data_IF_535124429341
#
_entry.id   IF_535124429341
#
_cell.length_a   1.000
_cell.length_b   1.000
_cell.length_c   1.000
_cell.angle_alpha   90.00
_cell.angle_beta   90.00
_cell.angle_gamma   90.00
#
_symmetry.space_group_name_H-M   'P 1'
#
loop_
_entity.id
_entity.type
_entity.pdbx_description
1 polymer ?
#
# COMPACT_ATOMS: atom_id res chain seq x y z
N UNK A 1 65.61 15.24 32.35
CA UNK A 1 64.53 13.75 32.52
C UNK A 1 63.24 14.18 32.73
N UNK A 2 62.07 13.97 32.02
CA UNK A 2 60.53 14.33 32.21
C UNK A 2 60.36 12.77 33.09
N UNK A 3 59.28 13.15 33.82
CA UNK A 3 58.74 11.97 34.21
C UNK A 3 56.72 12.59 34.28
N UNK A 4 56.10 12.05 33.75
CA UNK A 4 54.95 12.72 33.42
C UNK A 4 53.86 12.42 34.63
N UNK A 5 52.98 12.97 35.39
CA UNK A 5 52.16 12.57 36.17
C UNK A 5 50.60 12.99 35.81
N UNK A 6 49.72 12.17 35.16
CA UNK A 6 48.68 12.72 34.55
C UNK A 6 47.43 13.08 36.06
N UNK A 7 46.91 14.11 36.51
CA UNK A 7 46.04 14.05 37.50
C UNK A 7 44.86 13.25 36.64
N UNK A 8 43.69 12.32 37.08
CA UNK A 8 43.34 11.82 36.69
C UNK A 8 41.85 13.02 37.27
N UNK A 9 41.05 13.43 36.80
CA UNK A 9 39.59 14.22 36.95
C UNK A 9 39.08 13.47 37.83
N UNK A 10 38.07 14.38 39.01
CA UNK A 10 37.45 13.75 40.50
C UNK A 10 36.17 13.33 39.64
N UNK A 11 35.84 13.54 38.51
CA UNK A 11 34.68 13.93 37.36
C UNK A 11 34.07 11.92 37.28
N UNK A 12 35.24 11.15 37.10
CA UNK A 12 35.16 10.12 36.94
C UNK A 12 34.34 8.92 38.35
N UNK A 13 35.25 9.46 39.37
CA UNK A 13 34.72 8.23 40.53
C UNK A 13 33.63 8.92 41.06
N UNK A 14 32.81 10.32 41.11
CA UNK A 14 31.67 10.48 41.12
C UNK A 14 30.39 10.03 40.27
N UNK A 15 31.08 10.62 38.82
CA UNK A 15 30.04 9.71 38.02
C UNK A 15 30.04 8.26 38.29
N UNK A 16 30.96 7.23 39.08
CA UNK A 16 30.75 5.88 38.77
C UNK A 16 29.72 6.06 40.24
N UNK A 17 30.01 6.73 41.67
CA UNK A 17 29.57 6.79 42.77
C UNK A 17 27.96 7.00 42.36
N UNK A 18 27.50 7.46 41.74
CA UNK A 18 26.06 8.22 41.40
C UNK A 18 25.38 6.97 40.63
N UNK A 19 26.06 6.29 39.38
CA UNK A 19 25.75 4.97 39.37
C UNK A 19 25.37 4.04 40.21
N UNK A 20 26.06 3.76 40.38
CA UNK A 20 26.16 3.10 42.34
C UNK A 20 24.86 2.73 42.58
N UNK A 21 24.86 4.44 43.09
CA UNK A 21 23.75 4.64 44.21
C UNK A 21 22.22 4.45 43.49
N UNK A 22 22.26 4.80 42.25
CA UNK A 22 21.15 4.51 41.22
C UNK A 22 20.59 3.56 41.19
N UNK A 23 21.58 2.59 41.16
CA UNK A 23 20.74 1.01 40.96
C UNK A 23 20.59 0.28 42.50
N UNK A 24 21.08 0.93 43.36
CA UNK A 24 20.26 0.83 44.49
C UNK A 24 19.06 1.26 45.04
N UNK A 25 19.26 2.40 44.74
CA UNK A 25 17.23 3.19 45.58
C UNK A 25 16.45 2.75 44.41
N UNK A 26 17.16 2.34 43.35
CA UNK A 26 15.47 1.96 42.02
C UNK A 26 15.85 0.32 41.76
N UNK A 27 15.65 -0.99 42.41
CA UNK A 27 15.22 -1.92 41.62
C UNK A 27 14.61 -1.79 40.47
N UNK A 28 15.44 -2.00 39.04
CA UNK A 28 14.84 -2.53 37.90
C UNK A 28 13.96 -3.47 37.71
N UNK A 29 12.41 -3.57 38.29
CA UNK A 29 11.62 -4.31 38.47
C UNK A 29 11.10 -4.46 36.79
N UNK A 30 11.70 -5.82 35.97
CA UNK A 30 11.35 -5.87 35.14
C UNK A 30 9.99 -6.38 35.40
N UNK A 31 9.29 -5.72 34.82
CA UNK A 31 7.59 -6.44 34.74
C UNK A 31 7.70 -6.77 33.91
N UNK A 32 7.41 -8.34 34.05
CA UNK A 32 6.79 -9.04 33.24
C UNK A 32 5.99 -8.70 32.35
N UNK A 33 5.77 -8.68 30.82
CA UNK A 33 4.36 -8.26 30.00
C UNK A 33 3.25 -9.00 30.48
N UNK A 34 2.23 -8.06 30.70
CA UNK A 34 1.38 -8.86 30.92
C UNK A 34 0.70 -9.49 29.92
N UNK A 35 0.04 -10.54 29.77
CA UNK A 35 -0.74 -11.39 28.72
C UNK A 35 -1.61 -11.19 28.12
N UNK A 36 -2.31 -9.77 28.83
CA UNK A 36 -3.21 -8.66 28.25
C UNK A 36 -2.98 -7.83 26.97
N UNK A 37 -1.67 -7.75 26.88
CA UNK A 37 -1.18 -6.80 25.63
C UNK A 37 -0.95 -7.51 24.82
N UNK A 38 -0.57 -9.10 24.73
CA UNK A 38 -1.03 -10.04 23.83
C UNK A 38 -1.68 -9.75 22.84
N UNK A 39 -3.06 -9.50 22.95
CA UNK A 39 -4.44 -9.53 22.21
C UNK A 39 -4.23 -8.32 21.86
N UNK A 40 -3.42 -7.49 21.62
CA UNK A 40 -3.68 -6.01 20.48
C UNK A 40 -2.14 -6.65 19.37
N UNK A 41 -1.47 -7.53 19.92
CA UNK A 41 -0.35 -7.37 18.93
C UNK A 41 -0.62 -8.12 17.66
N UNK A 42 -2.22 -8.39 16.92
CA UNK A 42 -1.56 -8.38 15.68
C UNK A 42 -3.20 -8.49 15.11
N UNK A 43 -3.31 -6.74 14.39
CA UNK A 43 -4.60 -7.27 13.95
C UNK A 43 -5.58 -7.85 13.24
N UNK A 44 -4.04 -8.67 12.04
CA UNK A 44 -4.14 -9.40 10.93
C UNK A 44 -4.22 -10.59 10.81
N UNK A 45 -3.25 -11.13 12.14
CA UNK A 45 -3.05 -12.21 12.37
C UNK A 45 -4.22 -13.19 13.74
N UNK A 46 -4.99 -13.72 12.86
CA UNK A 46 -5.75 -14.88 13.66
C UNK A 46 -5.43 -16.33 13.50
N UNK A 47 -4.19 -16.74 13.91
CA UNK A 47 -4.13 -18.15 13.64
C UNK A 47 -4.79 -19.28 13.56
N UNK A 48 -6.18 -18.78 14.60
CA UNK A 48 -7.23 -20.02 14.46
C UNK A 48 -7.63 -19.78 13.38
N UNK A 49 -8.33 -19.33 12.76
CA UNK A 49 -9.63 -19.16 11.69
C UNK A 49 -9.11 -18.77 10.36
N UNK A 50 -7.80 -19.29 10.41
CA UNK A 50 -7.28 -19.88 8.90
C UNK A 50 -7.89 -21.12 8.36
N UNK A 51 -8.00 -20.97 7.17
CA UNK A 51 -8.68 -22.48 6.72
C UNK A 51 -7.64 -23.00 5.99
N UNK A 52 -6.41 -22.62 5.20
CA UNK A 52 -5.48 -23.19 4.09
C UNK A 52 -4.17 -22.05 4.53
N UNK A 53 -3.12 -22.60 4.58
CA UNK A 53 -1.31 -21.47 3.98
C UNK A 53 -1.11 -21.78 2.82
N UNK A 54 -0.82 -21.22 2.33
CA UNK A 54 0.17 -21.07 1.13
C UNK A 54 1.11 -20.04 1.25
N UNK A 55 2.25 -20.78 0.35
CA UNK A 55 3.82 -20.30 0.24
C UNK A 55 4.10 -19.65 -1.21
N UNK A 56 4.20 -18.62 -1.05
CA UNK A 56 4.51 -17.74 -2.10
C UNK A 56 5.67 -17.98 -2.68
N UNK A 57 6.46 -17.96 -3.81
CA UNK A 57 7.74 -18.30 -4.32
C UNK A 57 8.50 -16.82 -3.85
N UNK A 58 8.38 -16.06 -3.60
CA UNK A 58 8.76 -14.66 -2.73
C UNK A 58 9.01 -15.05 -1.55
N UNK A 59 8.81 -15.64 -0.78
CA UNK A 59 8.51 -16.45 0.42
C UNK A 59 7.27 -15.54 1.47
N UNK A 60 6.55 -15.25 1.08
CA UNK A 60 5.00 -14.29 1.51
C UNK A 60 4.35 -15.83 1.68
N UNK A 61 3.49 -15.61 2.46
CA UNK A 61 2.22 -16.76 3.03
C UNK A 61 1.24 -15.72 3.14
N UNK A 62 0.27 -16.62 2.38
CA UNK A 62 -1.49 -16.66 1.96
C UNK A 62 -2.12 -17.24 2.76
N UNK A 63 -2.79 -16.51 3.96
CA UNK A 63 -3.37 -17.51 4.61
C UNK A 63 -5.18 -16.85 3.94
N UNK A 64 -5.58 -18.23 3.85
CA UNK A 64 -7.32 -18.33 3.51
C UNK A 64 -8.09 -18.20 4.62
N UNK A 65 -8.63 -17.17 4.89
CA UNK A 65 -9.44 -16.96 5.37
C UNK A 65 -11.11 -16.25 5.02
N UNK A 66 -12.52 -17.31 5.87
CA UNK A 66 -13.73 -17.47 5.46
C UNK A 66 -13.97 -15.85 5.16
N UNK A 67 -15.03 -16.01 4.42
CA UNK A 67 -15.13 -14.30 3.79
C UNK A 67 -16.05 -13.56 4.73
N UNK A 68 -16.07 -13.84 5.78
CA UNK A 68 -17.09 -13.29 6.36
C UNK A 68 -16.20 -12.90 8.10
N UNK A 69 -15.36 -13.37 8.29
CA UNK A 69 -13.91 -12.75 9.26
C UNK A 69 -12.89 -12.32 9.08
N UNK A 70 -13.05 -11.75 7.53
CA UNK A 70 -11.64 -11.08 7.21
C UNK A 70 -12.19 -9.63 7.74
N UNK A 71 -10.99 -8.94 8.20
CA UNK A 71 -11.40 -7.27 8.71
C UNK A 71 -12.23 -6.57 8.75
N UNK A 72 -12.73 -6.66 7.45
CA UNK A 72 -14.00 -5.83 7.37
C UNK A 72 -15.24 -5.94 8.53
N UNK A 73 -15.57 -6.99 8.77
CA UNK A 73 -16.25 -7.45 10.12
C UNK A 73 -15.86 -7.24 11.26
N UNK A 74 -14.65 -6.76 11.55
CA UNK A 74 -14.16 -5.82 12.95
C UNK A 74 -14.66 -4.96 13.05
N UNK A 75 -15.51 -4.08 12.14
CA UNK A 75 -16.10 -3.01 12.45
C UNK A 75 -17.31 -3.25 13.45
N UNK A 76 -18.26 -2.65 14.40
CA UNK A 76 -18.78 -3.06 15.04
C UNK A 76 -20.17 -3.20 14.82
N UNK A 77 -20.39 -2.33 13.65
CA UNK A 77 -22.16 -2.28 12.27
C UNK A 77 -22.16 -3.68 11.47
N UNK A 78 -21.13 -4.12 11.15
CA UNK A 78 -20.48 -5.23 10.33
C UNK A 78 -20.27 -6.61 11.26
N UNK A 79 -20.24 -7.17 12.33
CA UNK A 79 -19.80 -7.94 12.81
C UNK A 79 -20.77 -9.00 13.11
N UNK A 80 -20.63 -10.15 12.44
CA UNK A 80 -21.71 -11.27 12.91
C UNK A 80 -22.35 -11.12 11.35
N UNK A 81 -21.91 -9.94 10.08
CA UNK A 81 -22.78 -10.07 9.47
C UNK A 81 -22.02 -11.03 8.55
N UNK A 82 -22.55 -11.37 6.96
CA UNK A 82 -21.90 -11.79 6.27
C UNK A 82 -21.77 -10.66 4.77
N UNK A 83 -20.64 -11.05 3.76
CA UNK A 83 -20.67 -10.42 2.64
C UNK A 83 -22.00 -10.79 2.00
N UNK A 84 -22.09 -9.46 1.33
CA UNK A 84 -23.32 -8.82 0.31
C UNK A 84 -22.52 -9.31 -0.75
N UNK A 85 -23.79 -10.09 -1.60
CA UNK A 85 -23.21 -10.11 -3.07
C UNK A 85 -22.69 -8.81 -3.73
N UNK A 86 -21.73 -8.64 -4.31
CA UNK A 86 -21.43 -7.93 -5.22
C UNK A 86 -22.13 -6.74 -6.04
N UNK A 87 -22.34 -5.72 -6.51
CA UNK A 87 -22.90 -5.29 -7.25
C UNK A 87 -22.22 -5.41 -8.62
N UNK A 88 -23.56 -5.27 -9.87
CA UNK A 88 -23.28 -5.95 -11.10
C UNK A 88 -22.48 -4.76 -11.62
N UNK A 89 -21.25 -5.15 -12.59
CA UNK A 89 -20.59 -4.71 -13.48
C UNK A 89 -21.05 -3.77 -14.41
N UNK A 90 -20.70 -2.77 -14.52
CA UNK A 90 -21.06 -1.97 -15.84
C UNK A 90 -21.15 -2.70 -17.53
N UNK A 91 -22.46 -2.08 -17.73
CA UNK A 91 -22.72 -2.66 -19.09
C UNK A 91 -21.44 -2.82 -20.21
N UNK A 92 -21.11 -3.70 -21.23
CA UNK A 92 -19.96 -3.74 -21.71
C UNK A 92 -18.55 -4.24 -21.23
N UNK A 93 -18.68 -4.02 -19.86
CA UNK A 93 -17.69 -4.41 -19.21
C UNK A 93 -17.08 -5.64 -17.99
N UNK A 94 -18.02 -6.92 -19.13
CA UNK A 94 -17.66 -8.01 -18.64
C UNK A 94 -16.59 -8.12 -18.69
N UNK A 95 -15.62 -9.31 -18.21
CA UNK A 95 -14.49 -10.19 -18.76
C UNK A 95 -14.34 -11.12 -19.73
N UNK A 96 -14.51 -9.81 -21.06
CA UNK A 96 -14.66 -11.33 -22.35
C UNK A 96 -12.96 -11.33 -22.49
N UNK A 97 -12.39 -12.77 -21.89
CA UNK A 97 -11.30 -13.01 -22.61
C UNK A 97 -10.08 -12.45 -21.14
N UNK A 98 -9.93 -12.27 -20.36
CA UNK A 98 -9.24 -12.07 -19.62
C UNK A 98 -8.67 -13.69 -18.87
N UNK A 99 -7.54 -13.93 -19.71
CA UNK A 99 -7.28 -15.36 -19.54
C UNK A 99 -7.00 -15.32 -18.05
N UNK A 100 -6.95 -16.53 -17.14
CA UNK A 100 -7.61 -16.57 -15.90
C UNK A 100 -5.80 -16.97 -15.98
N UNK A 101 -4.77 -15.80 -16.13
CA UNK A 101 -3.15 -15.96 -16.04
C UNK A 101 -2.96 -15.59 -14.63
N UNK A 102 -2.36 -16.32 -13.73
CA UNK A 102 -1.96 -16.15 -12.02
C UNK A 102 -1.03 -14.62 -12.65
N UNK A 103 -1.36 -13.21 -12.34
CA UNK A 103 -0.23 -12.09 -12.37
C UNK A 103 0.02 -11.91 -11.41
N UNK A 104 -0.10 -13.23 -9.99
CA UNK A 104 0.58 -13.19 -8.92
C UNK A 104 1.82 -14.00 -8.74
N UNK A 105 2.49 -13.51 -7.97
CA UNK A 105 3.67 -15.04 -7.46
C UNK A 105 2.91 -15.91 -7.00
N UNK A 106 2.16 -15.67 -5.80
CA UNK A 106 1.47 -16.83 -5.14
C UNK A 106 0.02 -18.18 -5.87
N UNK A 107 -0.02 -17.64 -7.11
CA UNK A 107 -0.94 -18.39 -7.85
C UNK A 107 -0.25 -19.28 -8.88
N UNK A 108 1.05 -18.48 -9.03
CA UNK A 108 1.47 -19.26 -10.19
C UNK A 108 1.69 -20.19 -10.42
N UNK A 109 1.46 -21.53 -9.03
CA UNK A 109 1.77 -22.58 -9.16
C UNK A 109 -0.02 -23.77 -9.52
N UNK A 110 -0.92 -22.39 -9.67
CA UNK A 110 -2.37 -23.12 -10.54
C UNK A 110 -3.03 -22.96 -8.46
N UNK A 111 -2.44 -22.27 -7.72
CA UNK A 111 -2.97 -22.25 -6.13
C UNK A 111 -4.06 -21.41 -5.93
N UNK A 112 -5.29 -21.50 -5.29
CA UNK A 112 -6.26 -20.14 -4.82
C UNK A 112 -6.74 -20.70 -3.57
N UNK A 113 -7.26 -19.66 -3.10
CA UNK A 113 -8.31 -20.07 -2.18
C UNK A 113 -9.38 -20.34 -2.27
N UNK A 114 -10.17 -21.11 -1.20
CA UNK A 114 -11.39 -22.35 -1.63
C UNK A 114 -12.44 -21.41 -1.50
N UNK A 115 -13.64 -21.58 -2.15
CA UNK A 115 -14.50 -20.71 -2.32
C UNK A 115 -15.33 -20.17 -0.75
N UNK A 116 -15.52 -19.42 -0.82
CA UNK A 116 -16.44 -18.51 0.20
C UNK A 116 -15.31 -18.32 1.28
N UNK A 117 -13.96 -18.42 0.40
CA UNK A 117 -13.04 -17.76 1.84
C UNK A 117 -11.89 -17.00 0.62
N UNK A 118 -10.95 -15.99 1.35
CA UNK A 118 -10.16 -14.47 0.79
C UNK A 118 -8.91 -14.83 0.92
N UNK A 119 -7.55 -14.81 0.10
CA UNK A 119 -6.37 -14.57 0.39
C UNK A 119 -6.00 -13.51 1.63
N UNK A 120 -5.48 -13.94 2.21
CA UNK A 120 -5.05 -12.20 2.75
C UNK A 120 -3.32 -12.64 3.04
N UNK A 121 -2.43 -11.80 2.68
CA UNK A 121 -1.11 -12.04 3.04
C UNK A 121 -0.54 -11.59 4.49
N UNK A 122 -0.15 -12.71 5.02
CA UNK A 122 0.21 -12.44 6.67
C UNK A 122 1.13 -11.32 6.64
N UNK A 123 0.88 -10.95 7.62
CA UNK A 123 2.08 -9.28 8.23
C UNK A 123 2.76 -10.49 8.77
N UNK A 124 4.34 -9.58 8.58
CA UNK A 124 4.90 -10.89 9.51
C UNK A 124 5.74 -10.04 10.78
N UNK A 125 6.90 -10.47 11.33
CA UNK A 125 7.26 -9.94 12.59
C UNK A 125 7.93 -8.37 11.75
N UNK A 126 8.65 -8.96 10.82
CA UNK A 126 9.36 -7.89 10.03
C UNK A 126 9.08 -6.94 9.77
N UNK A 127 7.64 -6.69 9.05
CA UNK A 127 6.47 -5.63 8.83
C UNK A 127 6.32 -5.10 9.73
N UNK A 128 6.28 -6.05 11.00
CA UNK A 128 6.01 -4.57 12.16
C UNK A 128 7.06 -3.99 12.83
N UNK A 129 8.28 -4.92 12.90
CA UNK A 129 9.50 -3.90 13.02
C UNK A 129 10.06 -2.76 12.58
N UNK A 130 9.07 -2.50 11.45
CA UNK A 130 9.01 -1.63 10.28
C UNK A 130 8.38 -0.28 10.65
N UNK A 131 7.21 -0.46 11.64
CA UNK A 131 6.52 0.26 11.66
C UNK A 131 6.48 1.08 12.69
N UNK A 132 6.60 2.22 13.00
CA UNK A 132 7.06 2.93 13.89
C UNK A 132 5.81 3.23 15.25
N UNK A 133 4.68 2.90 14.73
CA UNK A 133 3.62 2.13 15.96
C UNK A 133 3.25 0.81 15.67
N UNK A 134 2.51 0.21 15.89
CA UNK A 134 1.88 -1.35 16.21
C UNK A 134 0.17 -0.48 15.35
N UNK A 135 -0.51 0.76 15.88
CA UNK A 135 -1.34 0.96 16.50
C UNK A 135 -1.62 1.85 14.97
N UNK A 136 -0.67 2.58 14.33
CA UNK A 136 -0.40 2.93 13.24
C UNK A 136 -0.09 2.25 11.89
N UNK A 137 0.39 1.15 11.90
CA UNK A 137 0.89 -0.06 10.84
C UNK A 137 -0.35 0.27 9.60
N UNK A 138 -0.08 0.20 8.64
CA UNK A 138 -0.92 0.32 7.61
C UNK A 138 -1.83 1.70 6.86
N UNK A 139 -1.41 2.97 7.98
CA UNK A 139 -1.79 3.76 8.06
C UNK A 139 -1.14 4.99 7.50
N UNK A 140 -1.33 5.98 6.34
CA UNK A 140 -0.41 7.15 6.08
C UNK A 140 -0.07 8.39 7.11
N UNK A 141 1.36 8.87 7.43
CA UNK A 141 1.53 9.74 8.08
C UNK A 141 0.68 11.08 8.43
N UNK A 142 0.21 11.55 8.93
CA UNK A 142 -0.38 13.35 9.22
C UNK A 142 0.16 13.86 8.35
N UNK A 143 0.53 14.48 6.92
CA UNK A 143 0.70 15.37 6.23
C UNK A 143 -0.38 16.09 6.10
N UNK A 144 -0.47 17.70 5.88
CA UNK A 144 -1.31 18.77 5.35
C UNK A 144 -1.53 18.23 3.57
N UNK A 145 -2.64 17.83 3.38
CA UNK A 145 -2.92 17.45 1.82
C UNK A 145 -3.01 18.65 1.16
N UNK A 146 -2.34 19.26 0.30
CA UNK A 146 -2.83 20.05 -1.01
C UNK A 146 -3.03 19.82 -2.36
N UNK A 147 -3.68 20.76 -3.17
CA UNK A 147 -4.17 20.37 -3.90
C UNK A 147 -3.00 20.66 -5.42
N UNK A 148 -1.84 21.28 -5.07
CA UNK A 148 -1.09 21.16 -5.86
C UNK A 148 0.11 20.42 -5.97
N UNK A 149 0.33 19.92 -7.21
CA UNK A 149 1.18 18.27 -7.11
C UNK A 149 2.11 19.06 -6.72
N UNK A 150 2.79 20.00 -6.92
CA UNK A 150 4.46 20.61 -6.05
C UNK A 150 4.12 20.44 -4.90
N UNK A 151 4.91 19.32 -4.59
CA UNK A 151 5.08 18.80 -3.52
C UNK A 151 6.05 17.88 -2.49
N UNK A 152 6.77 18.85 -1.89
CA UNK A 152 8.25 18.36 -1.41
C UNK A 152 8.03 16.90 -1.16
N UNK A 153 9.33 16.17 -2.08
CA UNK A 153 9.87 15.06 -1.92
C UNK A 153 9.31 13.64 -2.55
N UNK A 154 8.12 13.73 -3.79
CA UNK A 154 7.18 13.06 -4.27
C UNK A 154 7.54 13.69 -5.68
N UNK A 155 7.84 12.81 -6.77
CA UNK A 155 7.84 13.74 -8.30
C UNK A 155 7.19 12.42 -9.03
N UNK A 156 6.17 12.78 -10.04
CA UNK A 156 5.23 12.49 -10.55
C UNK A 156 4.90 12.87 -12.22
N UNK A 157 4.38 12.50 -12.82
CA UNK A 157 3.30 12.74 -13.23
C UNK A 157 2.13 11.80 -13.43
N UNK A 158 0.74 12.69 -13.75
CA UNK A 158 -0.41 12.57 -13.77
C UNK A 158 -0.84 12.76 -14.72
N UNK A 159 -2.00 12.19 -15.70
CA UNK A 159 -3.63 11.98 -15.99
C UNK A 159 -4.21 12.66 -14.81
N UNK A 160 -5.19 13.81 -14.80
CA UNK A 160 -6.70 14.18 -14.08
C UNK A 160 -7.55 14.63 -15.01
N UNK A 161 -8.55 14.65 -14.65
CA UNK A 161 -10.06 15.56 -15.10
C UNK A 161 -10.39 15.49 -13.64
N UNK A 162 -11.24 16.73 -13.56
CA UNK A 162 -12.03 17.69 -12.37
C UNK A 162 -12.58 18.77 -13.08
N UNK A 163 -13.82 19.15 -12.05
CA UNK A 163 -14.85 19.83 -12.46
C UNK A 163 -16.34 19.45 -12.30
N UNK A 164 -16.62 17.91 -13.00
CA UNK A 164 -17.92 17.36 -13.10
C UNK A 164 -18.22 16.45 -11.84
N UNK A 165 -18.87 15.91 -11.74
CA UNK A 165 -19.31 14.50 -10.90
C UNK A 165 -18.71 13.17 -11.79
N UNK A 166 -18.00 12.87 -11.21
CA UNK A 166 -17.46 11.26 -11.61
C UNK A 166 -17.48 10.16 -10.46
N UNK A 167 -18.38 9.21 -11.03
CA UNK A 167 -19.01 7.85 -10.38
C UNK A 167 -17.78 6.61 -10.30
N UNK A 168 -16.71 6.81 -10.73
CA UNK A 168 -15.78 6.23 -10.86
C UNK A 168 -14.64 6.16 -11.90
N UNK A 169 -13.54 5.50 -12.42
CA UNK A 169 -13.10 5.56 -13.44
C UNK A 169 -12.52 3.78 -13.36
N UNK A 170 -12.22 3.89 -14.71
CA UNK A 170 -10.89 2.31 -15.42
C UNK A 170 -9.44 2.58 -16.15
N UNK A 171 -8.71 2.30 -15.49
CA UNK A 171 -7.32 2.59 -15.68
C UNK A 171 -6.66 0.76 -16.26
N UNK A 172 -6.26 0.73 -17.49
CA UNK A 172 -4.80 -0.04 -17.63
C UNK A 172 -3.50 0.00 -17.36
N UNK A 173 -2.90 -0.06 -16.23
CA UNK A 173 -1.90 0.18 -15.83
C UNK A 173 -0.44 -0.65 -15.98
N UNK A 174 0.16 0.14 -16.36
CA UNK A 174 1.45 -0.81 -16.84
C UNK A 174 2.49 -1.09 -15.47
N UNK A 175 2.90 -2.42 -15.56
CA UNK A 175 3.74 -3.09 -14.27
C UNK A 175 5.16 -3.29 -14.40
N UNK A 176 5.75 -2.18 -13.79
CA UNK A 176 7.24 -2.40 -14.06
C UNK A 176 8.06 -2.70 -12.56
N UNK A 177 9.20 -3.24 -12.37
CA UNK A 177 9.61 -3.58 -11.18
C UNK A 177 11.05 -2.40 -11.59
N UNK A 178 10.85 -1.23 -10.71
CA UNK A 178 11.83 0.14 -11.17
C UNK A 178 13.20 -0.49 -9.95
N UNK A 179 14.07 0.13 -10.46
CA UNK A 179 15.07 -0.09 -9.42
C UNK A 179 15.11 1.52 -8.30
N UNK A 180 14.65 1.30 -7.13
CA UNK A 180 14.53 2.30 -6.22
C UNK A 180 16.18 2.22 -5.58
N UNK A 181 16.90 3.72 -5.91
CA UNK A 181 18.08 3.85 -5.26
C UNK A 181 18.63 3.78 -3.93
N UNK A 182 17.42 4.29 -3.21
CA UNK A 182 17.28 4.64 -2.09
C UNK A 182 16.04 3.54 -0.80
N UNK A 183 17.43 3.24 0.18
CA UNK A 183 16.33 2.79 0.45
C UNK A 183 15.01 3.40 1.49
N UNK A 184 14.66 4.75 1.39
CA UNK A 184 13.45 5.90 2.05
C UNK A 184 12.90 5.90 0.49
N UNK A 185 12.92 5.31 -0.76
CA UNK A 185 12.53 5.83 -1.90
C UNK A 185 11.16 4.16 -2.53
N UNK A 186 10.71 4.83 -2.70
CA UNK A 186 9.08 3.87 -3.15
C UNK A 186 9.02 4.52 -4.43
N UNK A 187 8.71 4.04 -5.64
CA UNK A 187 7.31 4.31 -6.53
C UNK A 187 6.28 3.40 -7.05
N UNK A 188 5.29 4.26 -7.11
CA UNK A 188 4.02 3.63 -7.65
C UNK A 188 3.54 3.86 -9.04
N UNK A 189 2.34 3.10 -9.19
CA UNK A 189 1.44 3.66 -10.25
C UNK A 189 0.47 3.35 -9.79
N UNK A 190 -0.58 4.65 -9.94
CA UNK A 190 -2.16 4.41 -9.28
C UNK A 190 -3.12 4.83 -10.28
N UNK A 191 -4.19 4.52 -10.00
CA UNK A 191 -5.48 5.63 -10.60
C UNK A 191 -5.78 5.85 -8.84
N UNK A 192 -6.15 6.82 -8.61
CA UNK A 192 -7.00 7.70 -7.56
C UNK A 192 -8.30 8.32 -8.01
N UNK A 193 -9.33 8.31 -6.80
CA UNK A 193 -10.71 8.62 -7.25
C UNK A 193 -10.70 9.32 -6.33
N UNK A 194 -11.25 10.71 -5.97
CA UNK A 194 -11.41 11.55 -5.03
C UNK A 194 -13.02 12.25 -5.23
N UNK A 195 -13.13 12.80 -4.23
CA UNK A 195 -14.63 13.53 -3.38
C UNK A 195 -14.02 14.35 -2.69
N UNK A 196 -15.04 15.42 -1.96
CA UNK A 196 -14.88 16.30 -1.06
C UNK A 196 -13.51 17.13 -1.45
N UNK A 197 -12.96 18.24 -0.21
CA UNK A 197 -12.10 19.53 -0.49
C UNK A 197 -10.82 18.65 0.33
N UNK A 198 -9.46 19.52 -0.10
CA UNK A 198 -8.41 19.25 0.32
C UNK A 198 -8.58 20.02 1.59
N UNK A 199 -7.51 19.00 2.57
CA UNK A 199 -7.47 19.88 4.29
C UNK A 199 -8.56 19.58 5.04
N UNK A 200 -9.82 19.09 4.71
CA UNK A 200 -11.01 18.83 5.12
C UNK A 200 -11.45 17.79 4.92
N UNK A 201 -12.76 17.23 3.87
CA UNK A 201 -13.33 16.26 4.29
C UNK A 201 -13.03 15.49 2.98
N UNK A 202 -11.64 15.19 2.30
CA UNK A 202 -11.48 14.94 1.29
C UNK A 202 -11.23 13.36 1.48
N UNK A 203 -12.35 12.71 0.55
CA UNK A 203 -12.22 11.29 0.45
C UNK A 203 -11.76 10.48 -0.54
N UNK A 204 -11.29 9.83 -0.59
CA UNK A 204 -9.84 8.61 -1.60
C UNK A 204 -10.40 7.34 -1.84
N UNK A 205 -10.17 6.87 -2.73
CA UNK A 205 -9.73 5.37 -3.18
C UNK A 205 -8.61 5.12 -4.21
N UNK A 206 -7.99 4.50 -3.35
CA UNK A 206 -6.28 4.37 -4.52
C UNK A 206 -6.30 2.80 -4.88
N UNK A 207 -6.13 2.82 -5.78
CA UNK A 207 -5.47 1.67 -6.34
C UNK A 207 -4.43 1.15 -7.09
N UNK A 208 -3.02 0.56 -7.40
CA UNK A 208 -2.36 0.48 -8.06
C UNK A 208 -1.13 -0.23 -7.49
N UNK A 209 -0.27 -0.20 -8.38
CA UNK A 209 0.40 -1.23 -8.03
C UNK A 209 2.18 -0.53 -6.90
N UNK A 210 2.82 -0.51 -6.40
CA UNK A 210 3.87 -0.04 -5.59
C UNK A 210 5.05 -1.16 -5.04
N UNK A 211 6.31 -0.64 -5.28
CA UNK A 211 7.15 -0.67 -4.97
C UNK A 211 8.34 -0.09 -4.51
N UNK A 212 8.60 -0.79 -3.13
CA UNK A 212 10.00 0.05 -1.83
C UNK A 212 10.83 -0.59 -1.48
N UNK A 213 12.04 -0.24 -1.43
CA UNK A 213 13.13 -0.67 -0.73
C UNK A 213 13.51 -0.78 0.58
N UNK A 214 12.32 -0.69 1.54
CA UNK A 214 12.35 -0.37 2.77
C UNK A 214 13.17 -1.78 3.52
N UNK A 215 14.27 -1.71 4.23
CA UNK A 215 15.06 -2.63 4.86
C UNK A 215 14.94 -2.05 5.92
N UNK A 216 14.99 -0.99 6.31
CA UNK A 216 15.56 -0.26 7.58
C UNK A 216 14.27 0.82 8.07
N UNK A 217 14.34 1.09 9.72
CA UNK A 217 13.32 1.84 10.71
C UNK A 217 13.20 2.82 10.15
N UNK A 218 13.19 3.49 9.37
CA UNK A 218 13.32 5.33 9.20
C UNK A 218 12.47 6.17 8.71
N UNK A 219 11.73 6.52 9.02
CA UNK A 219 10.89 7.69 8.04
C UNK A 219 10.34 8.07 6.84
N UNK A 220 10.21 7.28 5.76
CA UNK A 220 9.64 7.25 4.67
C UNK A 220 8.65 5.77 4.64
N UNK A 221 7.29 6.88 4.92
CA UNK A 221 5.66 5.94 4.32
C UNK A 221 6.16 5.18 3.15
N UNK A 222 5.50 4.46 2.67
CA UNK A 222 4.95 3.42 3.23
C UNK A 222 5.94 2.32 3.16
N UNK A 223 6.47 1.69 4.82
CA UNK A 223 7.61 0.54 5.00
C UNK A 223 6.57 -0.83 5.17
N UNK A 224 5.72 -1.02 4.11
CA UNK A 224 4.35 -1.68 4.27
C UNK A 224 5.46 -3.11 3.49
N UNK A 225 6.48 -3.56 2.84
CA UNK A 225 7.18 -4.04 2.09
C UNK A 225 8.38 -3.97 2.19
N UNK A 226 9.30 -5.41 2.70
CA UNK A 226 10.04 -5.41 3.04
C UNK A 226 11.14 -5.81 1.43
N UNK A 227 10.64 -5.74 0.28
CA UNK A 227 11.04 -6.14 -0.90
C UNK A 227 10.72 -5.47 -2.01
N UNK A 228 11.53 -5.28 -3.27
CA UNK A 228 11.23 -4.30 -4.28
C UNK A 228 10.60 -5.24 -5.66
N UNK A 229 9.38 -5.79 -5.16
CA UNK A 229 8.55 -6.61 -6.39
C UNK A 229 7.74 -4.94 -6.15
N UNK A 230 6.90 -5.42 -7.63
CA UNK A 230 5.50 -4.63 -7.52
C UNK A 230 4.41 -5.05 -7.08
N UNK A 231 4.13 -4.89 -6.23
CA UNK A 231 2.52 -5.60 -5.33
C UNK A 231 1.78 -4.56 -5.49
N UNK A 232 0.66 -5.21 -5.30
CA UNK A 232 -0.72 -4.97 -5.72
C UNK A 232 -1.29 -4.00 -4.70
N UNK A 233 -1.93 -2.87 -4.30
CA UNK A 233 -2.05 -1.93 -3.48
C UNK A 233 -3.31 -1.77 -3.43
N UNK A 234 -3.59 -0.95 -2.39
CA UNK A 234 -5.75 -0.33 -2.35
C UNK A 234 -4.87 0.50 -0.88
N UNK A 235 -5.71 2.01 -1.05
CA UNK A 235 -5.74 2.57 0.46
C UNK A 235 -7.00 3.36 0.05
N UNK A 236 -7.66 3.44 1.37
CA UNK A 236 -8.62 4.73 1.30
C UNK A 236 -8.28 5.54 2.60
N UNK A 237 -9.70 6.34 2.47
CA UNK A 237 -9.57 7.53 3.84
C UNK A 237 -11.03 8.07 3.65
N UNK A 238 -11.88 8.55 4.16
CA UNK A 238 -12.97 9.19 4.55
C UNK A 238 -12.49 10.76 5.11
N UNK A 239 -10.92 11.22 5.22
CA UNK A 239 -10.76 11.88 6.39
C UNK A 239 -9.86 13.10 5.67
N UNK A 240 -9.48 13.10 4.95
CA UNK A 240 -8.26 13.81 4.43
C UNK A 240 -6.65 12.91 4.98
N UNK A 241 -6.98 11.80 5.09
CA UNK A 241 -5.71 10.62 5.89
C UNK A 241 -5.28 11.57 7.13
N UNK A 242 -6.78 12.44 8.36
CA UNK A 242 -6.24 12.41 9.40
C UNK A 242 -6.37 11.35 10.50
N UNK A 243 -7.23 10.78 10.68
CA UNK A 243 -7.45 9.60 11.29
C UNK A 243 -8.27 8.57 10.42
N UNK A 244 -8.65 8.57 9.60
CA UNK A 244 -9.30 7.43 8.35
C UNK A 244 -8.28 6.84 7.70
N UNK A 245 -8.50 5.76 7.50
CA UNK A 245 -7.88 5.53 5.71
C UNK A 245 -6.79 4.38 6.54
N UNK A 246 -6.71 3.07 5.37
CA UNK A 246 -5.83 1.99 5.61
C UNK A 246 -5.66 1.46 4.56
N UNK A 247 -4.21 1.01 4.43
CA UNK A 247 -4.03 -0.07 3.66
C UNK A 247 -3.98 -1.46 3.20
N UNK A 248 -4.50 -1.79 1.99
CA UNK A 248 -5.08 -3.55 2.02
C UNK A 248 -5.99 -3.55 3.09
N UNK A 249 -6.21 -4.94 3.67
CA UNK A 249 -6.49 -5.08 4.27
C UNK A 249 -5.85 -5.19 5.95
N UNK A 250 -4.56 -4.39 6.50
CA UNK A 250 -4.65 -4.03 7.24
C UNK A 250 -5.28 -3.69 8.70
N UNK A 251 -6.03 -3.14 8.05
CA UNK A 251 -7.50 -2.57 8.91
C UNK A 251 -8.78 -2.52 8.38
N UNK A 252 -10.42 -2.42 9.25
CA UNK A 252 -10.94 -2.48 8.34
C UNK A 252 -11.71 -1.31 7.49
N UNK A 253 -11.94 -1.66 6.31
CA UNK A 253 -12.76 -0.60 5.93
C UNK A 253 -13.56 -0.88 4.92
N UNK A 254 -13.23 -1.97 3.93
CA UNK A 254 -14.13 -2.72 3.03
C UNK A 254 -14.03 -4.28 2.95
N UNK A 255 -14.84 -4.49 1.92
CA UNK A 255 -15.32 -6.38 1.93
C UNK A 255 -14.37 -6.90 0.42
N UNK A 256 -13.57 -7.55 0.67
CA UNK A 256 -12.93 -8.37 -0.17
C UNK A 256 -13.92 -9.20 -0.51
N UNK A 257 -14.05 -9.59 -2.10
CA UNK A 257 -15.65 -10.98 -2.05
C UNK A 257 -14.28 -11.74 -3.04
N UNK A 258 -13.12 -11.28 -3.86
CA UNK A 258 -12.46 -12.36 -5.01
C UNK A 258 -11.92 -13.36 -3.65
N UNK A 259 -11.31 -14.39 -4.49
CA UNK A 259 -10.66 -15.76 -3.61
C UNK A 259 -9.60 -16.25 -4.55
N UNK A 260 -9.00 -15.55 -5.57
CA UNK A 260 -7.78 -15.73 -6.51
C UNK A 260 -6.91 -14.25 -6.62
N UNK A 261 -7.17 -13.31 -5.93
CA UNK A 261 -6.36 -12.10 -5.93
C UNK A 261 -6.31 -11.40 -4.71
N UNK A 262 -4.82 -11.47 -4.30
CA UNK A 262 -4.36 -11.22 -2.77
C UNK A 262 -4.23 -9.90 -3.07
N UNK A 263 -4.30 -9.19 -1.81
CA UNK A 263 -4.26 -7.76 -2.01
C UNK A 263 -2.99 -7.61 -0.63
N UNK A 264 -2.01 -6.69 -1.73
CA UNK A 264 -0.45 -6.96 -0.85
C UNK A 264 0.63 -7.23 -1.87
N UNK A 265 0.13 -8.80 -2.61
CA UNK A 265 0.87 -9.62 -2.90
C UNK A 265 1.42 -9.02 -4.36
N UNK A 266 2.54 -9.23 -4.84
CA UNK A 266 3.71 -9.50 -5.68
C UNK A 266 3.34 -10.11 -7.19
N UNK A 267 3.44 -8.88 -8.02
CA UNK A 267 2.81 -9.04 -9.25
C UNK A 267 4.01 -9.40 -10.15
N UNK A 268 3.92 -10.56 -11.10
CA UNK A 268 4.42 -10.82 -11.94
C UNK A 268 3.72 -11.79 -13.50
N UNK A 269 4.41 -11.51 -14.36
CA UNK A 269 5.46 -11.35 -14.57
C UNK A 269 5.27 -9.37 -14.93
N UNK A 270 6.33 -8.76 -15.10
CA UNK A 270 6.75 -7.25 -14.94
C UNK A 270 7.33 -6.88 -16.09
N UNK A 271 7.31 -5.86 -16.72
CA UNK A 271 7.59 -4.88 -18.14
C UNK A 271 8.93 -4.90 -17.91
N UNK A 272 9.55 -4.87 -19.13
CA UNK A 272 10.35 -5.00 -19.36
C UNK A 272 11.01 -3.97 -20.46
N UNK A 273 12.00 -3.19 -21.16
CA UNK A 273 12.54 -2.69 -22.09
C UNK A 273 12.79 -3.46 -23.39
N UNK A 274 12.22 -2.95 -24.03
CA UNK A 274 12.30 -4.28 -26.05
C UNK A 274 11.83 -5.74 -25.39
N UNK A 275 11.12 -6.04 -24.53
CA UNK A 275 10.32 -7.44 -23.86
C UNK A 275 9.10 -7.07 -23.86
N UNK A 276 8.63 -8.06 -23.20
CA UNK A 276 7.01 -8.05 -23.15
C UNK A 276 6.48 -7.08 -21.78
N UNK A 277 5.04 -6.72 -22.25
CA UNK A 277 4.64 -5.29 -21.24
C UNK A 277 3.70 -5.83 -20.86
N UNK A 278 3.38 -5.98 -19.43
CA UNK A 278 2.41 -6.97 -18.93
C UNK A 278 0.95 -5.76 -18.01
N UNK A 279 0.20 -5.09 -18.21
CA UNK A 279 -0.47 -4.28 -17.42
C UNK A 279 -1.76 -4.86 -16.62
N UNK A 280 -1.98 -3.74 -15.36
CA UNK A 280 -3.49 -4.85 -14.36
C UNK A 280 -4.39 -3.48 -15.12
N UNK A 281 -6.16 -4.55 -15.19
CA UNK A 281 -6.58 -3.91 -15.33
C UNK A 281 -7.53 -3.24 -14.15
N UNK A 282 -7.57 -2.04 -13.48
CA UNK A 282 -8.43 -1.31 -12.74
C UNK A 282 -9.65 -0.94 -12.73
N UNK A 283 -10.57 -1.31 -11.88
CA UNK A 283 -11.82 -0.29 -12.32
C UNK A 283 -12.52 -0.26 -11.14
N UNK A 284 -12.80 0.89 -10.82
CA UNK A 284 -13.83 1.31 -9.42
C UNK A 284 -14.99 2.55 -9.62
N UNK A 285 -15.73 1.93 -9.45
CA UNK A 285 -17.03 2.28 -9.76
C UNK A 285 -18.04 2.63 -8.49
N UNK A 286 -19.25 3.37 -8.58
CA UNK A 286 -20.66 3.92 -7.81
C UNK A 286 -21.37 3.23 -8.34
N UNK A 287 -22.44 2.49 -8.04
CA UNK A 287 -23.75 2.04 -8.55
C UNK A 287 -24.45 3.34 -8.76
N UNK A 288 -24.78 4.03 -10.17
CA UNK A 288 -25.64 5.21 -10.07
C UNK A 288 -27.09 5.19 -10.56
N UNK A 289 -27.16 4.64 -11.42
CA UNK A 289 -28.43 5.04 -12.74
C UNK A 289 -28.87 3.37 -13.35
N UNK A 290 -29.36 3.18 -14.18
CA UNK A 290 -30.49 2.39 -14.65
C UNK A 290 -30.07 1.71 -16.00
N UNK A 291 -28.98 2.56 -16.09
CA UNK A 291 -28.58 1.93 -17.45
C UNK A 291 -27.06 1.10 -17.00
N UNK A 292 -26.61 1.46 -15.65
CA UNK A 292 -25.22 0.89 -15.56
C UNK A 292 -23.67 1.02 -16.36
N UNK A 293 -23.63 2.47 -17.14
CA UNK A 293 -23.09 2.04 -18.22
C UNK A 293 -22.01 3.42 -18.13
N UNK A 294 -20.59 2.87 -18.08
CA UNK A 294 -19.33 4.11 -18.04
C UNK A 294 -19.29 4.92 -19.28
N UNK A 295 -19.32 5.78 -18.87
CA UNK A 295 -18.99 7.49 -20.00
C UNK A 295 -17.72 7.38 -19.94
N UNK A 296 -16.52 7.42 -21.33
CA UNK A 296 -15.21 7.78 -21.22
C UNK A 296 -14.91 9.15 -20.51
N UNK A 297 -14.13 9.63 -19.62
CA UNK A 297 -13.51 10.83 -19.46
C UNK A 297 -13.87 11.45 -20.74
N UNK A 298 -13.70 12.76 -20.42
CA UNK A 298 -13.66 14.08 -21.38
C UNK A 298 -12.32 14.81 -20.96
N UNK A 299 -11.73 15.61 -21.51
CA UNK A 299 -11.03 16.62 -20.95
C UNK A 299 -9.44 16.15 -19.98
N UNK A 300 -9.21 14.78 -20.47
CA UNK A 300 -7.78 14.35 -19.38
C UNK A 300 -6.82 15.74 -19.96
N UNK A 301 -6.27 16.06 -18.60
CA UNK A 301 -5.18 16.77 -18.31
C UNK A 301 -3.98 16.18 -17.99
N UNK A 302 -2.76 16.49 -18.32
CA UNK A 302 -1.81 15.55 -18.30
C UNK A 302 -1.20 17.20 -17.71
N UNK A 303 0.20 16.79 -16.06
CA UNK A 303 1.25 17.15 -15.59
C UNK A 303 2.66 16.42 -14.89
N UNK A 304 3.21 17.01 -15.31
CA UNK A 304 4.24 16.27 -14.63
C UNK A 304 5.39 17.81 -13.92
N UNK A 305 5.98 17.43 -12.67
CA UNK A 305 7.23 18.16 -12.10
C UNK A 305 8.00 18.45 -12.80
N UNK A 306 8.72 17.28 -12.97
CA UNK A 306 10.25 17.46 -13.76
C UNK A 306 9.88 16.60 -15.04
N UNK A 307 9.65 17.63 -16.16
CA UNK A 307 9.01 17.31 -17.30
C UNK A 307 10.64 16.74 -18.50
N UNK A 308 11.85 16.93 -17.87
CA UNK A 308 12.76 16.47 -18.49
C UNK A 308 13.52 15.26 -17.72
N UNK A 309 12.91 14.76 -16.69
CA UNK A 309 12.72 13.27 -15.91
C UNK A 309 11.52 12.58 -16.28
N UNK A 310 10.39 12.94 -16.00
CA UNK A 310 8.92 12.40 -16.53
C UNK A 310 8.60 12.72 -17.48
N UNK A 311 8.23 11.93 -18.60
CA UNK A 311 7.84 12.34 -19.94
C UNK A 311 6.15 12.15 -19.62
N UNK A 312 5.08 12.84 -19.84
CA UNK A 312 3.83 12.29 -20.13
C UNK A 312 3.52 12.70 -21.47
N UNK A 313 2.37 11.75 -21.70
CA UNK A 313 1.58 12.32 -23.28
C UNK A 313 0.38 11.57 -23.49
N UNK A 314 -0.49 12.13 -23.43
CA UNK A 314 -1.76 12.19 -23.34
C UNK A 314 -2.20 11.96 -24.91
N UNK A 315 -3.32 11.22 -25.05
CA UNK A 315 -3.80 10.42 -26.68
C UNK A 315 -5.28 9.65 -26.70
N UNK A 316 -5.90 9.85 -27.82
CA UNK A 316 -7.29 9.25 -28.01
C UNK A 316 -7.15 8.33 -28.92
N UNK A 317 -7.69 7.20 -28.68
CA UNK A 317 -7.97 6.28 -29.94
C UNK A 317 -8.89 5.86 -29.84
N UNK A 318 -9.63 4.84 -30.85
CA UNK A 318 -10.61 4.24 -30.70
C UNK A 318 -10.64 2.80 -29.90
N UNK A 319 -9.43 2.33 -29.51
CA UNK A 319 -9.23 1.35 -28.72
C UNK A 319 -8.90 1.02 -27.61
N UNK A 320 -8.28 2.59 -27.07
CA UNK A 320 -8.19 2.86 -25.59
C UNK A 320 -8.89 3.90 -24.72
N UNK A 321 -9.87 4.14 -25.74
CA UNK A 321 -10.29 5.42 -24.99
C UNK A 321 -9.38 6.73 -24.78
N UNK A 322 -9.46 7.48 -24.22
CA UNK A 322 -8.22 8.32 -23.52
C UNK A 322 -7.19 7.12 -22.98
N UNK A 323 -5.62 7.69 -22.94
CA UNK A 323 -5.10 7.20 -22.34
C UNK A 323 -3.73 7.99 -22.45
N UNK A 324 -3.06 7.74 -21.67
CA UNK A 324 -1.23 8.48 -21.30
C UNK A 324 -0.42 7.62 -20.89
N UNK A 325 0.37 7.71 -21.95
CA UNK A 325 2.01 7.33 -21.59
C UNK A 325 2.92 8.41 -20.43
N UNK A 326 3.12 7.69 -19.79
CA UNK A 326 4.02 7.58 -18.46
C UNK A 326 5.36 7.32 -18.11
N UNK A 327 6.12 7.90 -18.20
CA UNK A 327 7.96 7.27 -18.04
C UNK A 327 8.74 8.04 -16.77
N UNK A 328 9.45 7.34 -16.16
CA UNK A 328 10.13 7.80 -15.19
C UNK A 328 11.73 7.88 -15.19
N UNK A 329 12.51 8.21 -14.70
CA UNK A 329 13.73 9.06 -14.97
C UNK A 329 14.90 7.96 -15.48
N UNK A 330 14.33 6.71 -15.70
CA UNK A 330 15.45 5.50 -15.47
C UNK A 330 16.50 5.72 -16.85
N UNK A 331 16.02 6.32 -17.91
CA UNK A 331 16.65 6.39 -19.06
C UNK A 331 16.94 7.79 -19.42
N UNK A 332 15.90 9.03 -19.17
CA UNK A 332 16.27 10.26 -19.96
C UNK A 332 17.48 10.54 -19.88
N UNK A 333 18.39 10.92 -20.72
CA UNK A 333 19.41 11.34 -20.91
C UNK A 333 19.78 13.14 -20.89
N UNK A 334 18.22 13.50 -20.30
CA UNK A 334 18.03 15.37 -19.57
C UNK A 334 17.21 15.28 -18.05
N UNK A 335 17.71 14.13 -17.67
CA UNK A 335 17.66 13.60 -16.01
C UNK A 335 18.98 13.62 -15.54
N UNK A 336 19.53 14.37 -14.59
CA UNK A 336 20.61 14.42 -14.11
C UNK A 336 20.69 13.65 -13.28
#
# INVERSE_FOLDING_TARGET
>A
MAASSSKISPIIPIFVCFLLVSTLVCPAHSSQPSEDRAGAANRTFRPEEELQKLKSPDGDLMDCVASHLQPAFDHPLLKGQKPLDPPERPNGHNPTGMVEEDFQLWSMSGESCPEGTIPIRRTSEQDMLRAKSVQRFGRKPRRRVRRDSSSNGHEHAVGYVSGDQYYGAKASINVWAPRVANQYEFSLSQMWVISGSFGDDLNTIEAGWQASNSLILLQVSPELYGDNYPRFFTYWTTDAYQATGCYNLLCSGFVQTNNRIAIGAAISPTSSYNGGQFDISLLVWKVVDWDNSLIPLSNLRVLADHTNCYDIQGGINNVWGNYFYYGGPGRSVRCP
#
